data_IF_197659067125
#
_entry.id   IF_197659067125
#
_cell.length_a   1.000
_cell.length_b   1.000
_cell.length_c   1.000
_cell.angle_alpha   90.00
_cell.angle_beta   90.00
_cell.angle_gamma   90.00
#
_symmetry.space_group_name_H-M   'P 1'
#
loop_
_entity.id
_entity.type
_entity.pdbx_description
1 polymer ?
#
# COMPACT_ATOMS: atom_id res chain seq x y z
N UNK A 1 9.94 45.23 -23.99
CA UNK A 1 11.36 45.65 -24.56
C UNK A 1 11.03 46.56 -25.50
N UNK A 2 9.93 47.02 -25.57
CA UNK A 2 9.76 48.38 -26.57
C UNK A 2 9.24 49.70 -25.42
N UNK A 3 9.42 49.84 -24.30
CA UNK A 3 9.29 50.74 -23.09
C UNK A 3 10.15 51.29 -22.79
N UNK A 4 11.55 50.78 -22.79
CA UNK A 4 12.64 51.46 -22.10
C UNK A 4 14.27 51.95 -23.03
N UNK A 5 14.04 51.32 -24.20
CA UNK A 5 15.25 51.48 -25.20
C UNK A 5 16.08 51.10 -24.78
N UNK A 6 16.68 49.79 -24.50
CA UNK A 6 17.66 49.47 -23.83
C UNK A 6 17.46 47.56 -24.80
N UNK A 7 18.97 47.48 -25.37
CA UNK A 7 19.09 46.28 -25.70
C UNK A 7 18.60 45.06 -24.86
N UNK A 8 18.26 43.91 -25.14
CA UNK A 8 17.99 42.76 -24.07
C UNK A 8 19.61 41.88 -23.54
N UNK A 9 20.21 42.58 -24.14
CA UNK A 9 21.94 41.96 -23.55
C UNK A 9 22.31 42.86 -22.16
N UNK A 10 21.34 44.01 -22.36
CA UNK A 10 21.53 45.06 -21.02
C UNK A 10 20.93 44.71 -19.77
N UNK A 11 19.78 44.21 -20.80
CA UNK A 11 18.43 44.26 -19.75
C UNK A 11 18.82 43.04 -18.62
N UNK A 12 19.08 41.65 -19.71
CA UNK A 12 19.92 40.75 -18.93
C UNK A 12 20.67 40.77 -17.87
N UNK A 13 21.60 41.71 -18.16
CA UNK A 13 22.89 41.86 -17.59
C UNK A 13 22.70 42.74 -16.42
N UNK A 14 21.32 43.39 -16.43
CA UNK A 14 21.06 44.56 -15.08
C UNK A 14 20.07 43.42 -14.32
N UNK A 15 19.21 42.33 -14.55
CA UNK A 15 18.71 41.85 -13.80
C UNK A 15 19.33 40.27 -13.32
N UNK A 16 20.57 40.44 -13.88
CA UNK A 16 21.46 38.97 -13.23
C UNK A 16 21.11 37.87 -14.32
N UNK A 17 20.55 37.60 -15.24
CA UNK A 17 19.98 36.60 -15.81
C UNK A 17 20.82 36.18 -17.27
N UNK A 18 21.18 34.49 -17.63
CA UNK A 18 21.66 34.93 -18.74
C UNK A 18 21.31 35.19 -19.79
N UNK A 19 21.10 35.99 -21.09
CA UNK A 19 20.81 35.89 -22.24
C UNK A 19 20.14 34.79 -22.97
N UNK A 20 21.27 33.72 -22.70
CA UNK A 20 20.70 32.28 -23.64
C UNK A 20 19.97 31.49 -22.84
N UNK A 21 19.11 32.03 -21.85
CA UNK A 21 17.89 31.37 -20.56
C UNK A 21 16.31 32.37 -20.96
N UNK A 22 17.11 33.26 -21.93
CA UNK A 22 15.90 33.93 -22.48
C UNK A 22 15.35 33.97 -23.70
N UNK A 23 16.48 33.17 -24.69
CA UNK A 23 16.29 32.78 -25.98
C UNK A 23 16.07 31.55 -25.89
N UNK A 24 16.06 30.57 -24.70
CA UNK A 24 15.28 29.32 -24.96
C UNK A 24 14.09 28.85 -25.04
N UNK A 25 13.97 28.91 -25.67
CA UNK A 25 12.58 28.67 -26.61
C UNK A 25 12.12 27.21 -25.41
N UNK A 26 11.17 27.03 -24.79
CA UNK A 26 11.10 26.25 -23.80
C UNK A 26 9.93 24.75 -24.97
N UNK A 27 10.32 23.40 -24.89
CA UNK A 27 10.12 22.66 -25.37
C UNK A 27 8.67 22.46 -24.51
N UNK A 28 7.84 22.54 -26.04
CA UNK A 28 6.02 22.20 -25.96
C UNK A 28 6.06 20.89 -25.41
N UNK A 29 5.06 20.92 -23.77
CA UNK A 29 4.74 19.65 -23.49
C UNK A 29 4.00 19.15 -24.57
N UNK A 30 4.08 17.80 -24.27
CA UNK A 30 3.65 16.52 -25.27
C UNK A 30 1.92 16.35 -25.12
N UNK A 31 1.04 16.82 -25.54
CA UNK A 31 0.02 16.75 -25.51
C UNK A 31 -0.67 15.51 -24.99
N UNK A 32 -0.04 14.30 -25.53
CA UNK A 32 -0.25 12.85 -24.75
C UNK A 32 0.40 12.73 -23.47
N UNK A 33 1.12 13.51 -22.87
CA UNK A 33 1.31 13.26 -21.89
C UNK A 33 0.47 13.80 -20.53
N UNK A 34 -0.55 15.27 -21.41
CA UNK A 34 -1.63 15.89 -20.73
C UNK A 34 -2.40 15.12 -20.59
N UNK A 35 -3.05 14.76 -21.55
CA UNK A 35 -4.18 13.20 -21.94
C UNK A 35 -3.83 12.34 -21.06
N UNK A 36 -3.52 11.70 -21.03
CA UNK A 36 -2.75 10.25 -20.23
C UNK A 36 -2.86 10.57 -18.64
N UNK A 37 -2.15 11.83 -18.20
CA UNK A 37 -2.39 12.52 -17.08
C UNK A 37 -3.85 12.50 -16.25
N UNK A 38 -4.36 12.98 -16.86
CA UNK A 38 -5.58 13.42 -16.61
C UNK A 38 -6.80 12.06 -16.77
N UNK A 39 -6.28 10.97 -17.95
CA UNK A 39 -6.86 9.85 -17.76
C UNK A 39 -6.48 9.00 -16.77
N UNK A 40 -5.58 9.36 -16.37
CA UNK A 40 -5.30 8.47 -15.02
C UNK A 40 -6.09 9.13 -13.56
N UNK A 41 -5.64 10.66 -13.41
CA UNK A 41 -6.32 11.28 -12.23
C UNK A 41 -8.16 10.98 -12.37
N UNK A 42 -8.45 10.45 -13.33
CA UNK A 42 -10.15 10.97 -13.33
C UNK A 42 -10.93 9.46 -12.58
N UNK A 43 -9.56 8.10 -13.16
CA UNK A 43 -10.09 7.00 -12.82
C UNK A 43 -9.87 6.36 -11.00
N UNK A 44 -8.39 7.50 -10.77
CA UNK A 44 -8.43 7.84 -9.24
C UNK A 44 -8.02 9.38 -8.74
N UNK A 45 -9.17 9.60 -8.30
CA UNK A 45 -9.61 10.85 -7.86
C UNK A 45 -8.86 11.15 -6.58
N UNK A 46 -8.24 9.97 -5.91
CA UNK A 46 -7.47 10.30 -4.47
C UNK A 46 -6.20 9.96 -4.34
N UNK A 47 -5.31 10.20 -6.44
CA UNK A 47 -3.93 10.05 -6.60
C UNK A 47 -2.90 11.47 -6.57
N UNK A 48 -2.15 12.03 -5.41
CA UNK A 48 -1.74 13.06 -5.70
C UNK A 48 -0.28 12.77 -7.07
N UNK A 49 -0.10 13.61 -7.18
CA UNK A 49 1.28 14.08 -8.61
C UNK A 49 2.47 12.79 -8.52
N UNK A 50 2.58 12.50 -7.13
CA UNK A 50 3.67 11.23 -7.45
C UNK A 50 3.26 10.13 -7.68
N UNK A 51 2.22 9.88 -7.13
CA UNK A 51 1.52 8.41 -7.81
C UNK A 51 0.96 8.25 -9.43
N UNK A 52 0.72 9.11 -9.43
CA UNK A 52 0.62 9.33 -10.94
C UNK A 52 1.41 9.74 -11.94
N UNK A 53 2.76 9.79 -11.58
CA UNK A 53 3.91 9.49 -12.38
C UNK A 53 4.75 8.51 -12.07
N UNK A 54 4.26 7.76 -11.09
CA UNK A 54 5.04 6.34 -10.97
C UNK A 54 3.74 5.64 -12.10
N UNK A 55 2.51 6.01 -12.74
CA UNK A 55 1.86 5.46 -13.39
C UNK A 55 2.11 5.96 -15.03
N UNK A 56 1.96 7.03 -15.17
CA UNK A 56 2.80 7.97 -16.32
C UNK A 56 4.46 6.89 -16.11
N UNK A 57 5.32 6.50 -15.85
CA UNK A 57 6.78 6.15 -16.20
C UNK A 57 6.53 4.36 -16.34
N UNK A 58 5.50 3.59 -15.93
CA UNK A 58 5.26 2.56 -15.93
C UNK A 58 4.68 2.37 -17.54
N UNK A 59 4.15 3.30 -18.18
CA UNK A 59 3.24 3.83 -19.20
C UNK A 59 4.87 3.94 -20.47
N UNK A 60 5.95 4.07 -20.45
CA UNK A 60 7.14 4.79 -20.61
C UNK A 60 7.10 5.91 -20.85
N UNK A 61 5.86 6.76 -20.09
CA UNK A 61 6.04 8.63 -20.27
C UNK A 61 7.16 8.93 -18.89
N UNK A 62 8.22 9.01 -19.25
CA UNK A 62 9.65 9.53 -17.87
C UNK A 62 9.41 11.16 -18.55
N UNK A 63 9.57 11.05 -17.32
CA UNK A 63 9.51 12.96 -16.88
C UNK A 63 10.38 13.33 -15.53
N UNK A 64 10.89 14.32 -15.40
CA UNK A 64 11.30 15.01 -14.00
C UNK A 64 10.18 15.27 -13.25
N UNK A 65 10.45 15.32 -11.85
CA UNK A 65 9.54 16.03 -10.89
C UNK A 65 8.77 16.87 -10.94
N UNK A 66 10.22 18.01 -11.18
CA UNK A 66 9.24 18.99 -11.09
C UNK A 66 8.51 19.57 -12.64
N UNK A 67 8.19 19.12 -13.71
CA UNK A 67 7.96 19.19 -14.70
C UNK A 67 6.14 18.74 -14.71
N UNK A 68 6.32 17.43 -13.68
CA UNK A 68 5.21 16.59 -13.74
C UNK A 68 4.06 17.58 -12.40
N UNK A 69 4.96 18.14 -11.78
CA UNK A 69 4.38 18.68 -10.74
C UNK A 69 3.36 19.59 -10.96
N UNK A 70 4.26 20.56 -12.18
CA UNK A 70 3.71 22.02 -13.20
C UNK A 70 2.23 21.40 -13.64
N UNK A 71 2.73 20.70 -14.74
CA UNK A 71 1.55 20.04 -15.07
C UNK A 71 0.35 19.39 -14.55
N UNK A 72 0.61 18.61 -13.33
CA UNK A 72 0.02 18.66 -12.55
C UNK A 72 -1.41 19.62 -11.97
N UNK A 73 -0.38 20.49 -11.32
CA UNK A 73 -0.91 21.68 -10.83
C UNK A 73 -1.77 23.10 -12.22
N UNK A 74 -1.49 23.01 -13.56
CA UNK A 74 -1.55 23.77 -14.47
C UNK A 74 -3.03 23.33 -15.27
N UNK A 75 -3.34 21.50 -14.82
CA UNK A 75 -4.48 20.65 -14.85
C UNK A 75 -5.61 21.23 -14.34
N UNK A 76 -5.19 21.73 -13.30
CA UNK A 76 -6.13 21.81 -11.21
C UNK A 76 -6.37 20.56 -11.12
N UNK A 77 -5.78 19.07 -11.27
CA UNK A 77 -5.49 17.78 -10.30
C UNK A 77 -5.37 17.50 -9.59
N UNK A 78 -5.61 18.53 -8.42
CA UNK A 78 -4.90 18.74 -7.37
C UNK A 78 -6.13 18.41 -6.19
N UNK A 79 -6.05 17.17 -5.12
CA UNK A 79 -6.37 16.71 -4.49
C UNK A 79 -6.59 17.21 -3.22
N UNK A 80 -7.84 17.53 -2.86
CA UNK A 80 -8.15 18.32 -1.22
C UNK A 80 -7.61 17.02 -0.40
N UNK A 81 -6.98 17.70 0.17
CA UNK A 81 -6.68 17.04 1.65
C UNK A 81 -7.53 17.14 2.52
N UNK A 82 -8.18 16.37 3.33
CA UNK A 82 -8.93 16.78 4.26
C UNK A 82 -8.03 16.98 5.62
N UNK A 83 -8.18 17.93 5.99
CA UNK A 83 -7.51 18.88 6.97
C UNK A 83 -8.05 17.75 8.47
N UNK A 84 -7.67 16.91 9.07
CA UNK A 84 -7.69 16.47 10.09
C UNK A 84 -6.98 17.58 11.39
N UNK A 85 -7.82 17.42 12.38
CA UNK A 85 -7.27 18.05 13.37
C UNK A 85 -6.00 17.49 13.73
N UNK A 86 -4.75 18.17 14.53
CA UNK A 86 -3.34 17.62 15.09
C UNK A 86 -3.53 16.96 16.18
N UNK A 87 -3.34 15.98 16.20
CA UNK A 87 -3.12 15.36 17.37
C UNK A 87 -1.77 15.74 17.94
N UNK A 88 -1.55 15.36 19.09
CA UNK A 88 -0.46 14.96 19.85
C UNK A 88 0.06 13.47 19.77
N UNK A 89 1.42 13.32 19.24
CA UNK A 89 2.25 12.54 19.18
C UNK A 89 1.91 11.45 20.53
N UNK A 90 2.14 10.68 20.94
CA UNK A 90 2.77 10.18 21.94
C UNK A 90 3.64 9.12 21.25
N UNK A 91 4.67 8.73 22.55
CA UNK A 91 5.88 8.25 22.28
C UNK A 91 5.29 6.79 21.53
N UNK A 92 6.14 6.50 20.43
CA UNK A 92 5.68 5.34 19.39
C UNK A 92 6.47 4.23 19.68
N UNK A 93 5.83 3.50 20.92
CA UNK A 93 6.64 1.80 20.70
C UNK A 93 6.80 1.36 19.47
N UNK A 94 7.73 0.44 18.57
CA UNK A 94 8.05 0.05 17.48
C UNK A 94 7.06 -1.59 17.48
N UNK A 95 6.54 -0.84 16.37
CA UNK A 95 5.86 -2.55 16.23
C UNK A 95 6.97 -3.89 15.70
N UNK A 96 6.51 -5.17 16.08
CA UNK A 96 7.28 -5.57 15.75
C UNK A 96 7.49 -6.21 14.31
N UNK A 97 8.56 -5.70 13.54
CA UNK A 97 8.44 -5.46 12.26
C UNK A 97 9.06 -7.37 11.30
N UNK A 98 7.69 -7.66 10.93
CA UNK A 98 8.15 -9.01 10.08
C UNK A 98 8.77 -8.50 9.42
N UNK A 99 9.81 -9.71 9.02
CA UNK A 99 10.79 -10.20 8.06
C UNK A 99 10.41 -10.48 6.71
N UNK A 100 9.51 -11.50 6.95
CA UNK A 100 9.11 -12.14 5.87
C UNK A 100 7.83 -12.16 5.61
N UNK A 101 7.38 -12.52 4.19
CA UNK A 101 6.16 -13.04 4.09
C UNK A 101 5.12 -13.90 4.39
N UNK A 102 4.33 -13.33 4.73
CA UNK A 102 3.48 -14.43 5.52
C UNK A 102 3.51 -15.09 7.51
N UNK A 103 5.01 -14.03 7.67
CA UNK A 103 5.03 -14.28 9.03
C UNK A 103 4.25 -13.40 9.99
N UNK A 104 3.63 -12.52 10.04
CA UNK A 104 2.59 -11.52 10.76
C UNK A 104 1.43 -10.99 9.99
N UNK A 105 0.55 -11.67 10.40
CA UNK A 105 -1.16 -10.73 9.86
C UNK A 105 -1.41 -9.67 10.75
N UNK A 106 -2.32 -8.74 10.34
CA UNK A 106 -3.02 -7.97 10.87
C UNK A 106 -4.32 -7.76 10.64
N UNK A 107 -5.00 -7.86 11.62
CA UNK A 107 -6.98 -7.93 11.13
C UNK A 107 -7.47 -6.88 11.92
N UNK A 108 -8.31 -6.17 11.25
CA UNK A 108 -9.24 -4.95 11.45
C UNK A 108 -10.69 -5.14 11.10
N UNK A 109 -11.89 -5.00 11.52
CA UNK A 109 -12.81 -4.18 11.07
C UNK A 109 -13.27 -3.15 10.60
N UNK A 110 -13.61 -3.33 9.49
CA UNK A 110 -14.21 -1.82 8.43
C UNK A 110 -15.69 -2.00 8.48
N UNK A 111 -16.35 -0.64 9.03
CA UNK A 111 -18.01 -0.75 8.49
C UNK A 111 -18.45 0.30 7.90
N UNK A 112 -19.20 0.33 6.72
CA UNK A 112 -20.04 1.18 5.99
C UNK A 112 -21.49 0.81 5.82
N UNK A 113 -22.17 1.56 5.42
CA UNK A 113 -23.95 1.39 5.00
C UNK A 113 -24.12 1.44 3.51
N UNK A 114 -25.19 0.57 2.94
CA UNK A 114 -25.99 0.74 2.05
C UNK A 114 -26.53 1.93 1.94
N UNK A 115 -27.04 2.45 0.76
CA UNK A 115 -27.88 3.59 1.12
C UNK A 115 -27.93 4.56 2.42
N UNK A 116 -29.73 4.51 2.57
CA UNK A 116 -29.51 5.05 3.80
C UNK A 116 -29.64 4.54 4.95
N UNK A 117 -29.71 2.84 5.59
CA UNK A 117 -29.94 2.43 6.87
C UNK A 117 -29.43 1.19 6.98
N UNK A 118 -28.86 0.20 6.06
CA UNK A 118 -28.08 -0.99 6.75
C UNK A 118 -27.04 -1.18 6.35
N UNK A 119 -26.08 -1.35 7.50
CA UNK A 119 -24.69 -1.62 7.96
C UNK A 119 -24.46 -2.93 7.34
N UNK A 120 -22.98 -2.55 6.67
CA UNK A 120 -22.40 -4.05 6.69
C UNK A 120 -20.95 -3.44 7.14
N UNK A 121 -20.40 -4.89 7.64
CA UNK A 121 -18.74 -5.01 8.22
C UNK A 121 -18.46 -5.88 6.96
N UNK A 122 -16.68 -5.41 7.29
CA UNK A 122 -15.66 -6.28 6.31
C UNK A 122 -14.54 -6.36 7.38
N UNK A 123 -13.97 -7.53 7.17
CA UNK A 123 -13.03 -7.90 7.53
C UNK A 123 -11.78 -8.10 6.54
N UNK A 124 -11.07 -6.71 7.41
CA UNK A 124 -9.40 -6.52 6.47
C UNK A 124 -8.63 -7.85 7.21
N UNK A 125 -7.59 -8.35 6.46
CA UNK A 125 -6.92 -8.78 7.08
C UNK A 125 -5.39 -8.71 5.55
N UNK A 126 -4.20 -8.19 6.59
CA UNK A 126 -3.00 -7.95 5.69
C UNK A 126 -1.70 -8.30 6.31
N UNK A 127 -0.75 -8.77 5.57
CA UNK A 127 0.49 -9.27 5.51
C UNK A 127 1.27 -7.82 5.96
N UNK A 128 2.33 -7.85 7.55
CA UNK A 128 2.49 -6.65 7.79
C UNK A 128 3.93 -6.77 7.33
N UNK A 129 4.41 -7.42 6.63
CA UNK A 129 5.55 -7.20 5.50
C UNK A 129 5.83 -6.92 4.36
N UNK A 130 4.63 -7.32 3.40
CA UNK A 130 4.81 -6.89 1.76
C UNK A 130 3.47 -6.04 1.85
N UNK A 131 2.80 -5.60 3.02
CA UNK A 131 1.92 -4.94 2.87
C UNK A 131 0.71 -5.02 1.96
N UNK A 132 0.78 -6.65 1.56
CA UNK A 132 -0.42 -7.43 0.74
C UNK A 132 -1.90 -7.91 1.87
N UNK A 133 -2.94 -7.03 0.88
CA UNK A 133 -4.12 -7.19 1.47
C UNK A 133 -4.72 -8.72 1.35
N UNK A 134 -4.49 -9.76 2.46
CA UNK A 134 -4.91 -10.86 1.84
C UNK A 134 -6.35 -11.60 1.63
N UNK A 135 -7.06 -10.93 2.65
CA UNK A 135 -8.34 -11.10 2.61
C UNK A 135 -8.97 -9.59 2.81
N UNK A 136 -10.32 -9.06 2.13
CA UNK A 136 -11.08 -7.82 2.12
C UNK A 136 -12.45 -8.67 2.01
N UNK A 137 -12.72 -8.61 3.23
CA UNK A 137 -14.70 -9.94 2.93
C UNK A 137 -15.28 -8.97 3.76
N UNK A 138 -16.92 -8.91 3.04
CA UNK A 138 -17.28 -8.26 3.75
C UNK A 138 -18.83 -9.05 3.90
N UNK A 139 -20.16 -8.45 5.00
CA UNK A 139 -21.27 -9.44 5.09
C UNK A 139 -21.57 -8.58 5.93
N UNK A 140 -22.88 -8.66 6.31
CA UNK A 140 -23.93 -8.29 7.47
C UNK A 140 -23.56 -8.75 8.55
N UNK A 141 -23.34 -9.78 8.70
CA UNK A 141 -22.67 -10.06 10.35
C UNK A 141 -21.62 -11.20 9.95
N UNK A 142 -20.49 -10.62 10.90
CA UNK A 142 -19.58 -11.56 10.94
C UNK A 142 -18.70 -11.80 12.52
N UNK A 143 -19.71 -13.06 12.85
CA UNK A 143 -18.80 -13.90 14.03
C UNK A 143 -17.22 -14.21 14.05
N UNK A 144 -16.93 -14.64 15.26
CA UNK A 144 -15.27 -14.84 15.09
C UNK A 144 -15.36 -16.38 14.76
N UNK A 145 -16.74 -17.05 14.63
CA UNK A 145 -16.78 -18.58 13.47
C UNK A 145 -16.49 -18.36 12.49
N UNK A 146 -16.56 -17.04 11.92
CA UNK A 146 -16.66 -16.87 10.48
C UNK A 146 -15.40 -16.53 10.09
N UNK A 147 -14.60 -15.58 10.90
CA UNK A 147 -13.28 -15.12 10.65
C UNK A 147 -12.61 -16.47 11.34
N UNK A 148 -12.25 -17.40 11.82
CA UNK A 148 -11.67 -18.61 11.94
C UNK A 148 -11.63 -18.97 10.46
N UNK A 149 -12.77 -19.51 9.67
CA UNK A 149 -13.02 -20.13 8.61
C UNK A 149 -12.72 -19.13 7.67
N UNK A 150 -11.89 -17.81 7.45
CA UNK A 150 -11.29 -17.28 6.36
C UNK A 150 -9.95 -16.99 6.78
N UNK A 151 -9.61 -17.54 8.41
CA UNK A 151 -8.20 -17.36 8.31
C UNK A 151 -7.81 -19.09 8.14
N UNK A 152 -8.28 -20.01 8.17
CA UNK A 152 -8.33 -21.36 7.79
C UNK A 152 -8.28 -21.22 6.30
N UNK A 153 -8.96 -20.69 5.27
CA UNK A 153 -9.29 -20.41 3.70
C UNK A 153 -7.50 -19.97 3.45
N UNK A 154 -7.11 -18.11 4.37
CA UNK A 154 -6.17 -18.11 3.98
C UNK A 154 -4.65 -18.59 4.38
N UNK A 155 -5.21 -19.51 5.05
CA UNK A 155 -3.92 -20.63 5.46
C UNK A 155 -3.13 -21.47 4.52
N UNK A 156 -4.53 -22.34 3.53
CA UNK A 156 -4.16 -23.24 2.93
C UNK A 156 -3.70 -22.39 2.01
N UNK A 157 -3.47 -20.85 1.35
CA UNK A 157 -3.38 -20.13 0.06
C UNK A 157 -1.93 -19.45 0.76
N UNK A 158 -1.84 -18.52 1.62
CA UNK A 158 -0.32 -18.36 2.09
C UNK A 158 0.51 -18.75 3.30
N UNK A 159 0.16 -19.89 3.71
CA UNK A 159 0.65 -20.60 4.58
C UNK A 159 0.07 -19.92 5.95
N UNK A 160 1.02 -20.69 7.41
CA UNK A 160 0.20 -20.48 8.67
C UNK A 160 1.27 -19.41 9.38
N UNK A 161 0.62 -18.27 9.34
CA UNK A 161 1.63 -17.14 9.96
C UNK A 161 2.01 -17.40 11.93
N UNK A 162 3.14 -16.65 12.07
CA UNK A 162 3.61 -17.08 13.39
C UNK A 162 2.84 -16.00 14.33
N UNK A 163 2.43 -14.97 13.66
CA UNK A 163 1.87 -14.00 14.71
C UNK A 163 0.46 -13.37 13.97
N UNK A 164 -0.05 -13.08 14.62
CA UNK A 164 -1.63 -12.30 14.31
C UNK A 164 -1.78 -11.18 15.28
N UNK A 165 -1.77 -9.64 14.54
CA UNK A 165 -2.33 -8.52 15.26
C UNK A 165 -3.57 -7.84 15.54
N UNK A 166 -3.97 -8.22 16.13
CA UNK A 166 -5.91 -7.44 16.32
C UNK A 166 -6.19 -6.79 16.95
N UNK A 167 -7.17 -5.45 17.03
CA UNK A 167 -8.20 -5.26 18.39
C UNK A 167 -8.85 -6.34 19.14
N UNK A 168 -9.08 -5.59 20.34
CA UNK A 168 -9.92 -6.09 21.55
C UNK A 168 -11.24 -6.23 21.04
N UNK A 169 -11.85 -6.31 19.52
CA UNK A 169 -13.08 -6.83 19.48
C UNK A 169 -13.31 -7.89 20.13
N UNK A 170 -15.11 -7.70 20.08
CA UNK A 170 -15.45 -9.22 20.71
C UNK A 170 -15.46 -10.19 19.81
N UNK A 171 -15.56 -10.46 18.51
CA UNK A 171 -15.38 -11.46 17.74
C UNK A 171 -14.22 -11.97 17.51
N UNK A 172 -12.54 -10.95 17.90
CA UNK A 172 -10.86 -11.78 17.75
C UNK A 172 -11.33 -11.96 19.30
N UNK A 173 -11.76 -11.74 20.35
CA UNK A 173 -11.47 -12.35 21.51
C UNK A 173 -12.53 -13.38 22.09
N UNK A 174 -13.29 -13.91 20.65
CA UNK A 174 -14.31 -15.09 20.97
C UNK A 174 -13.79 -16.39 21.05
N UNK A 175 -14.40 -17.29 21.96
CA UNK A 175 -13.98 -18.71 21.90
C UNK A 175 -13.49 -19.49 20.80
N UNK A 176 -14.09 -18.64 19.63
CA UNK A 176 -13.93 -19.48 18.30
C UNK A 176 -12.36 -18.99 17.86
N UNK A 177 -12.01 -18.28 17.88
CA UNK A 177 -10.48 -17.55 17.97
C UNK A 177 -9.52 -18.22 18.69
N UNK A 178 -9.79 -17.91 20.02
CA UNK A 178 -8.84 -18.26 21.12
C UNK A 178 -8.49 -20.28 21.09
N UNK A 179 -9.72 -20.77 20.28
CA UNK A 179 -9.52 -21.87 20.11
C UNK A 179 -8.91 -22.42 18.95
N UNK A 180 -9.24 -21.38 17.83
CA UNK A 180 -8.52 -21.47 16.55
C UNK A 180 -6.72 -20.82 16.43
N UNK A 181 -6.72 -20.19 17.00
CA UNK A 181 -5.12 -19.55 17.68
C UNK A 181 -4.60 -20.80 18.36
N UNK A 182 -4.98 -21.07 19.49
CA UNK A 182 -4.03 -22.06 19.77
C UNK A 182 -4.02 -23.79 19.24
N UNK A 183 -5.30 -24.47 17.93
CA UNK A 183 -5.12 -25.29 17.51
C UNK A 183 -4.38 -25.59 16.50
N UNK A 184 -3.61 -24.09 16.06
CA UNK A 184 -2.81 -23.39 14.46
C UNK A 184 -1.71 -22.79 15.20
N UNK A 185 -1.10 -23.00 16.36
CA UNK A 185 -0.47 -22.74 17.15
C UNK A 185 0.81 -21.26 16.70
N UNK A 186 -0.76 -20.50 16.56
CA UNK A 186 -0.64 -19.24 15.82
C UNK A 186 -0.24 -18.53 17.40
N UNK A 187 0.30 -17.20 17.61
CA UNK A 187 0.80 -16.30 18.23
C UNK A 187 -0.39 -14.85 18.39
N UNK A 188 -1.39 -14.65 19.15
CA UNK A 188 -2.26 -13.88 18.79
C UNK A 188 -2.34 -12.74 19.50
N UNK A 189 -2.00 -11.86 19.74
CA UNK A 189 -1.51 -10.31 19.71
C UNK A 189 -2.44 -9.28 19.72
N UNK A 190 -3.14 -9.37 21.13
CA UNK A 190 -3.93 -8.06 21.33
C UNK A 190 -3.41 -6.84 21.62
N UNK A 191 -3.65 -5.31 20.50
CA UNK A 191 -3.60 -4.27 21.02
C UNK A 191 -3.61 -3.60 22.29
N UNK A 192 -2.93 -2.87 23.00
CA UNK A 192 -3.19 -2.04 24.48
C UNK A 192 -4.49 -1.45 24.09
N UNK A 193 -5.29 -1.49 25.00
CA UNK A 193 -6.50 -0.22 24.94
C UNK A 193 -5.74 1.44 24.63
N UNK A 194 -6.25 2.04 23.51
CA UNK A 194 -6.08 2.92 23.61
C UNK A 194 -4.77 3.08 22.83
N UNK A 195 -3.95 2.25 22.44
CA UNK A 195 -2.79 2.78 21.63
C UNK A 195 -2.71 1.52 19.58
N UNK A 196 -4.00 2.11 19.00
CA UNK A 196 -3.84 2.30 18.01
C UNK A 196 -2.89 1.76 17.15
N UNK A 197 -1.46 2.54 17.37
CA UNK A 197 -0.52 2.62 16.72
C UNK A 197 0.54 1.20 16.68
N UNK A 198 -0.04 0.15 17.67
CA UNK A 198 0.26 -1.42 17.78
C UNK A 198 -0.47 -2.08 16.25
N UNK A 199 -1.41 -1.66 15.98
CA UNK A 199 -1.93 -2.36 14.53
C UNK A 199 -1.81 -1.12 13.71
N UNK A 200 -0.54 -0.39 13.25
CA UNK A 200 -0.54 0.90 12.59
C UNK A 200 -0.68 0.31 10.91
N UNK A 201 -0.16 -0.84 10.40
CA UNK A 201 -0.03 -1.33 9.46
C UNK A 201 -2.01 -1.32 8.64
N UNK A 202 -2.67 -1.99 9.44
CA UNK A 202 -4.24 -2.29 8.79
C UNK A 202 -4.37 -1.00 9.04
N UNK A 203 -4.32 -0.17 9.99
CA UNK A 203 -5.25 1.23 9.97
C UNK A 203 -4.60 1.87 8.85
N UNK A 204 -3.44 2.11 8.37
CA UNK A 204 -2.83 2.53 6.85
C UNK A 204 -3.49 2.24 6.25
N UNK A 205 -4.01 0.68 5.36
CA UNK A 205 -4.73 0.08 4.89
C UNK A 205 -5.95 0.27 4.91
N UNK A 206 -6.70 0.56 5.96
CA UNK A 206 -8.09 0.68 6.40
C UNK A 206 -8.43 2.74 6.35
N UNK A 207 -7.55 3.22 6.15
CA UNK A 207 -7.49 4.87 5.45
C UNK A 207 -7.32 4.88 4.27
N UNK A 208 -6.87 4.11 3.71
CA UNK A 208 -6.64 3.96 2.55
C UNK A 208 -7.99 3.33 1.26
N UNK A 209 -8.58 2.48 2.19
CA UNK A 209 -9.58 2.11 1.78
C UNK A 209 -11.00 3.19 1.91
N UNK A 210 -10.80 3.60 2.71
CA UNK A 210 -11.89 4.65 3.06
C UNK A 210 -11.72 5.74 2.42
N UNK A 211 -10.10 6.12 1.92
CA UNK A 211 -10.34 7.71 1.44
C UNK A 211 -10.51 7.56 0.05
N UNK A 212 -9.92 5.96 -0.82
CA UNK A 212 -9.76 5.78 -2.58
C UNK A 212 -10.98 4.74 -2.89
N UNK A 213 -12.18 4.12 -1.57
CA UNK A 213 -13.00 3.76 -2.30
C UNK A 213 -14.86 4.05 -1.13
N UNK A 214 -14.86 3.86 -0.22
CA UNK A 214 -15.74 4.06 0.54
C UNK A 214 -16.66 5.61 0.62
N UNK A 215 -15.68 6.07 0.75
CA UNK A 215 -15.75 8.01 0.50
C UNK A 215 -16.66 8.70 -1.03
N UNK A 216 -15.77 7.75 -1.73
CA UNK A 216 -16.42 8.08 -2.83
C UNK A 216 -17.47 7.11 -3.78
N UNK A 217 -17.60 5.92 -3.62
CA UNK A 217 -18.56 4.60 -4.03
C UNK A 217 -19.81 4.55 -2.72
N UNK A 218 -21.05 4.71 -3.31
CA UNK A 218 -22.23 4.11 -2.78
C UNK A 218 -22.61 2.50 -3.34
N UNK A 219 -22.58 2.04 -2.17
CA UNK A 219 -22.94 0.47 -1.95
C UNK A 219 -24.65 0.58 -2.04
N UNK A 220 -25.25 0.01 -2.97
CA UNK A 220 -26.64 -0.72 -3.46
C UNK A 220 -26.69 -2.02 -2.53
N UNK A 221 -26.13 -2.81 -2.41
CA UNK A 221 -26.61 -4.14 -2.25
C UNK A 221 -25.09 -4.65 -1.54
N UNK A 222 -25.31 -5.91 -1.02
CA UNK A 222 -24.19 -7.18 -0.37
C UNK A 222 -22.93 -7.22 -1.41
N UNK A 223 -23.59 -7.77 -2.15
CA UNK A 223 -23.02 -8.10 -3.77
C UNK A 223 -22.44 -7.31 -4.52
N UNK A 224 -22.56 -5.94 -4.57
CA UNK A 224 -22.37 -5.14 -5.14
C UNK A 224 -20.95 -4.24 -4.45
N UNK A 225 -21.22 -4.22 -2.70
CA UNK A 225 -20.14 -3.74 -2.25
C UNK A 225 -18.94 -5.16 -2.42
N UNK A 226 -19.46 -6.20 -2.33
CA UNK A 226 -18.32 -7.50 -2.82
C UNK A 226 -17.42 -7.00 -4.18
N UNK A 227 -18.37 -6.82 -4.87
CA UNK A 227 -17.64 -6.70 -6.02
C UNK A 227 -16.92 -5.77 -6.18
N UNK A 228 -17.17 -4.32 -5.76
CA UNK A 228 -16.39 -3.10 -5.45
C UNK A 228 -15.12 -3.23 -4.66
N UNK A 229 -15.25 -4.02 -3.62
CA UNK A 229 -14.28 -3.85 -2.85
C UNK A 229 -13.37 -5.31 -3.54
N UNK A 230 -13.71 -6.35 -4.37
CA UNK A 230 -12.53 -7.10 -4.84
C UNK A 230 -12.06 -6.46 -5.76
N UNK A 231 -12.34 -5.57 -6.74
CA UNK A 231 -11.73 -4.63 -7.53
C UNK A 231 -10.57 -3.92 -7.12
N UNK A 232 -11.16 -3.16 -6.03
CA UNK A 232 -10.26 -2.08 -5.50
C UNK A 232 -8.53 -2.89 -4.55
N UNK A 233 -9.23 -4.47 -4.10
CA UNK A 233 -8.19 -5.06 -3.46
C UNK A 233 -7.40 -5.44 -4.45
N UNK A 234 -7.78 -6.04 -6.00
CA UNK A 234 -6.59 -6.58 -6.78
C UNK A 234 -6.18 -5.12 -6.97
N UNK A 235 -6.62 -3.67 -7.16
CA UNK A 235 -5.65 -2.43 -7.72
C UNK A 235 -4.79 -2.30 -7.16
N UNK A 236 -5.16 -2.14 -5.25
CA UNK A 236 -4.17 -2.24 -4.37
C UNK A 236 -2.77 -2.86 -4.32
N UNK A 237 -3.67 -4.22 -3.95
CA UNK A 237 -2.44 -4.93 -4.54
C UNK A 237 -1.09 -5.45 -5.80
N UNK A 238 -2.00 -4.89 -6.79
CA UNK A 238 -1.27 -5.74 -8.24
C UNK A 238 -1.11 -3.85 -8.82
N UNK A 239 -1.72 -3.00 -8.47
CA UNK A 239 -1.14 -1.96 -9.50
C UNK A 239 -1.14 -0.43 -8.74
N UNK A 240 -1.48 -0.85 -7.39
CA UNK A 240 -1.47 0.65 -6.84
C UNK A 240 -0.09 0.66 -6.47
N UNK A 241 1.16 2.28 -6.61
CA UNK A 241 2.23 1.87 -5.65
C UNK A 241 2.29 2.38 -4.40
N UNK A 242 2.94 1.88 -3.68
CA UNK A 242 3.61 2.42 -2.63
C UNK A 242 4.25 2.78 -1.49
N UNK A 243 4.19 4.23 -1.56
CA UNK A 243 5.46 4.69 -1.03
C UNK A 243 6.19 4.32 -0.06
N UNK A 244 5.96 3.36 1.49
CA UNK A 244 6.43 2.40 1.93
C UNK A 244 7.59 1.33 1.72
N UNK A 245 7.00 1.05 0.15
CA UNK A 245 7.31 -0.06 -0.35
C UNK A 245 8.21 0.35 -2.00
N UNK A 246 9.02 1.54 -1.57
CA UNK A 246 9.65 1.71 -2.66
C UNK A 246 8.98 2.30 -3.95
N UNK A 247 7.51 2.41 -4.06
CA UNK A 247 6.23 2.65 -4.92
C UNK A 247 6.40 1.14 -5.87
N UNK A 248 6.87 0.22 -5.14
CA UNK A 248 6.57 -1.39 -5.38
C UNK A 248 4.86 -1.39 -4.96
N UNK A 249 4.24 -2.15 -5.91
CA UNK A 249 3.10 -3.02 -5.36
C UNK A 249 3.31 -4.05 -4.31
N UNK A 250 2.25 -4.37 -3.50
CA UNK A 250 2.37 -5.10 -2.25
C UNK A 250 2.73 -6.89 -3.15
N UNK A 251 1.95 -6.96 -4.38
CA UNK A 251 2.37 -8.39 -5.10
C UNK A 251 4.20 -8.49 -5.76
N UNK A 252 4.71 -7.15 -6.16
CA UNK A 252 5.83 -7.28 -6.38
C UNK A 252 6.28 -7.28 -5.59
N UNK A 253 6.65 -6.53 -4.33
CA UNK A 253 7.48 -6.64 -3.15
C UNK A 253 7.06 -8.08 -2.17
N UNK A 254 6.64 -8.88 -2.39
CA UNK A 254 6.16 -10.05 -1.97
C UNK A 254 7.10 -11.24 -2.94
N UNK A 255 6.81 -10.37 -4.30
CA UNK A 255 7.67 -11.93 -5.42
C UNK A 255 9.05 -11.34 -4.86
N UNK A 256 9.59 -10.26 -4.62
CA UNK A 256 10.86 -10.31 -4.68
C UNK A 256 11.72 -10.57 -3.06
N UNK A 257 10.87 -10.52 -2.23
CA UNK A 257 11.26 -11.00 -0.97
C UNK A 257 11.45 -12.76 -0.96
N UNK A 258 10.40 -13.73 -1.49
CA UNK A 258 10.07 -14.97 -1.95
C UNK A 258 11.41 -15.42 -2.30
N UNK A 259 11.54 -14.40 -3.80
CA UNK A 259 12.93 -15.06 -4.48
C UNK A 259 14.52 -15.08 -3.60
N UNK A 260 14.40 -13.87 -2.65
CA UNK A 260 15.36 -14.05 -1.69
C UNK A 260 15.13 -15.05 -0.83
N UNK A 261 14.38 -15.39 -0.45
CA UNK A 261 14.13 -16.48 0.75
C UNK A 261 14.62 -18.10 0.01
N UNK A 262 14.31 -18.08 -1.17
CA UNK A 262 14.85 -19.16 -1.77
C UNK A 262 16.30 -19.18 -2.35
N UNK A 263 16.77 -18.06 -2.31
CA UNK A 263 18.50 -18.26 -2.91
C UNK A 263 18.67 -18.24 -1.88
N UNK A 264 18.52 -17.68 -0.71
CA UNK A 264 19.22 -17.91 0.69
C UNK A 264 19.40 -19.36 1.35
N UNK A 265 18.38 -20.30 0.75
CA UNK A 265 18.01 -21.74 1.32
C UNK A 265 18.90 -22.62 0.48
N UNK A 266 18.71 -21.85 -1.00
CA UNK A 266 19.64 -22.87 -2.29
C UNK A 266 21.38 -22.75 -1.84
N UNK A 267 21.80 -21.25 -1.15
CA UNK A 267 22.89 -20.88 -0.79
C UNK A 267 23.59 -21.90 0.45
N UNK A 268 22.74 -22.18 1.25
CA UNK A 268 22.86 -22.74 2.94
C UNK A 268 22.66 -24.28 2.51
N UNK A 269 21.91 -24.90 1.26
CA UNK A 269 21.83 -26.49 1.24
C UNK A 269 22.82 -26.58 0.37
N UNK A 270 23.73 -25.46 -0.48
CA UNK A 270 25.16 -26.02 -0.95
C UNK A 270 26.13 -26.32 -0.16
N UNK A 271 26.26 -24.73 1.10
CA UNK A 271 27.15 -25.40 2.08
C UNK A 271 27.12 -26.52 3.11
N UNK A 272 26.03 -26.93 3.39
CA UNK A 272 25.79 -28.13 4.39
C UNK A 272 26.15 -29.47 3.24
N UNK A 273 25.77 -29.76 1.71
CA UNK A 273 26.72 -30.23 1.06
C UNK A 273 28.13 -30.39 0.80
N UNK A 274 28.50 -29.04 0.86
CA UNK A 274 30.45 -29.01 0.63
C UNK A 274 30.49 -29.81 1.92
N UNK A 275 30.37 -29.23 3.20
CA UNK A 275 30.66 -29.61 4.51
C UNK A 275 30.59 -30.92 4.53
N UNK A 276 29.63 -31.42 4.23
CA UNK A 276 29.24 -33.07 3.99
C UNK A 276 30.02 -33.61 3.27
N UNK A 277 30.62 -33.27 2.40
CA UNK A 277 31.63 -33.98 1.26
C UNK A 277 32.82 -34.01 1.86
N UNK A 278 33.51 -32.89 2.45
CA UNK A 278 34.74 -32.91 3.26
C UNK A 278 34.92 -33.08 4.18
N UNK A 279 33.82 -33.54 5.29
CA UNK A 279 33.73 -34.37 6.55
C UNK A 279 34.01 -36.37 5.95
N UNK A 280 33.24 -36.25 4.63
CA UNK A 280 33.28 -37.71 3.92
C UNK A 280 34.43 -38.36 3.54
N UNK A 281 35.24 -37.29 2.59
CA UNK A 281 36.55 -37.03 2.50
C UNK A 281 37.86 -37.07 3.32
N UNK A 282 37.89 -36.56 4.65
CA UNK A 282 38.72 -36.50 5.69
C UNK A 282 38.36 -38.21 6.37
N UNK A 283 37.16 -38.80 6.42
CA UNK A 283 37.36 -40.30 7.19
C UNK A 283 37.43 -41.18 6.16
N UNK A 284 37.70 -41.26 4.92
CA UNK A 284 38.28 -41.87 3.85
C UNK A 284 39.57 -41.91 3.59
N UNK A 285 40.27 -41.51 4.27
CA UNK A 285 41.75 -41.58 4.46
C UNK A 285 42.77 -41.67 5.53
#
# INVERSE_FOLDING_TARGET
>A
MLDHDISQRRACKLVGVDPKTVWRDKPLDSPEVRKEMKAVASKRRRFGYRRIGVLLERKGMFMNHKKLYRLYTEENLGVRRRRGRKRARGSRTPMPVALRPGECWSLDFVSDTFGASRKFRMLAVNDNCCRENLCLMADTSISGARVARELDALVRVYGKPSCIVSDNGTEFTSRAILKWARENDVDWHYIEPGKPQQNGFIESFNGSLRDELLNEEIFDTLDDARRKLALWRYDYNNVRPHSSLGNQTPAEARRVLEQFEGSTHDALAQTDNEEYEIQTRELSL
#
